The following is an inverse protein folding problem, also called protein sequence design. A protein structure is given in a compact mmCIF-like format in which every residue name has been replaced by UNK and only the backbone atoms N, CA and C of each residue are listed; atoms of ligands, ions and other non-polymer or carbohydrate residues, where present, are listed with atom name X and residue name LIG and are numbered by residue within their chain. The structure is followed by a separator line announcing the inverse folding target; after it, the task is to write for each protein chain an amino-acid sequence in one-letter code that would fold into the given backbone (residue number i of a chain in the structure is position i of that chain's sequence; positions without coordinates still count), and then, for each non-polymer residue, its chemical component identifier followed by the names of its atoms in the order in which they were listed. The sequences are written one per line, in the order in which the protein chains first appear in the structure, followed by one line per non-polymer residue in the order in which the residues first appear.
data_IF_891631399390
#
_entry.id   IF_891631399390
#
_cell.length_a   1.000
_cell.length_b   1.000
_cell.length_c   1.000
_cell.angle_alpha   90.00
_cell.angle_beta   90.00
_cell.angle_gamma   90.00
#
_symmetry.space_group_name_H-M   'P 1'
#
loop_
_entity.id
_entity.type
_entity.pdbx_description
1 polymer ?
#
# COMPACT_ATOMS: atom_id res chain seq x y z
N UNK A 1 -12.38 24.12 2.51
CA UNK A 1 -11.43 23.14 2.12
C UNK A 1 -10.69 22.87 3.76
N UNK A 2 -11.00 22.18 4.54
CA UNK A 2 -10.48 21.88 6.17
C UNK A 2 -8.64 21.74 5.74
N UNK A 3 -8.23 22.33 6.92
CA UNK A 3 -6.68 22.58 6.58
C UNK A 3 -6.18 21.26 6.88
N UNK A 4 -5.29 20.65 6.29
CA UNK A 4 -4.72 19.21 6.76
C UNK A 4 -3.60 19.27 7.65
N UNK A 5 -3.87 18.78 8.64
CA UNK A 5 -3.29 18.93 9.90
C UNK A 5 -1.25 18.50 9.36
N UNK A 6 -1.61 17.40 9.01
CA UNK A 6 0.06 16.74 9.10
C UNK A 6 0.29 16.21 7.64
N UNK A 7 0.00 17.47 6.63
CA UNK A 7 0.49 17.46 5.48
C UNK A 7 0.99 18.44 4.71
N UNK A 8 2.16 18.33 4.34
CA UNK A 8 3.12 19.20 3.53
C UNK A 8 2.76 20.22 2.71
N UNK A 9 2.29 21.53 2.28
CA UNK A 9 1.75 22.67 1.30
C UNK A 9 2.08 21.92 0.16
N UNK A 10 3.33 21.78 0.00
CA UNK A 10 4.29 21.50 -1.36
C UNK A 10 4.93 20.32 -1.61
N UNK A 11 5.16 19.56 -0.85
CA UNK A 11 6.15 18.24 -0.65
C UNK A 11 5.31 16.84 -0.74
N UNK A 12 6.08 16.17 -1.23
CA UNK A 12 4.88 14.79 -1.35
C UNK A 12 4.46 13.64 -2.95
N UNK A 13 4.70 13.28 -3.12
CA UNK A 13 4.08 12.31 -4.57
C UNK A 13 3.15 12.42 -4.64
N UNK A 14 2.13 13.29 -4.61
CA UNK A 14 0.51 13.59 -4.86
C UNK A 14 0.31 14.73 -5.93
N UNK A 15 -0.94 14.71 -6.73
CA UNK A 15 -2.00 15.23 -7.80
C UNK A 15 -2.42 16.59 -6.46
N UNK A 16 -2.42 17.61 -6.15
CA UNK A 16 -2.97 18.43 -5.64
C UNK A 16 -4.63 19.05 -6.37
N UNK A 17 -4.12 18.83 -7.75
CA UNK A 17 -4.92 19.10 -8.26
C UNK A 17 -6.54 18.27 -8.68
N UNK A 18 -6.04 17.16 -7.98
CA UNK A 18 -7.23 15.74 -8.27
C UNK A 18 -7.65 15.55 -6.89
N UNK A 19 -8.59 16.47 -6.02
CA UNK A 19 -8.68 15.37 -4.71
C UNK A 19 -9.50 14.52 -4.71
N UNK A 20 -9.75 13.52 -4.03
CA UNK A 20 -10.43 12.30 -3.65
C UNK A 20 -11.54 12.12 -2.70
N UNK A 21 -12.34 12.43 -2.85
CA UNK A 21 -13.29 11.62 -1.56
C UNK A 21 -13.12 10.27 -1.06
N UNK A 22 -13.65 10.07 0.43
CA UNK A 22 -13.17 8.82 0.69
C UNK A 22 -14.25 8.70 2.29
N UNK A 23 -14.15 7.42 2.81
CA UNK A 23 -14.78 7.52 3.98
C UNK A 23 -13.97 6.70 5.21
N UNK A 24 -13.39 7.09 6.32
CA UNK A 24 -13.21 5.90 7.48
C UNK A 24 -14.50 5.92 8.09
N UNK A 25 -14.27 5.03 9.44
CA UNK A 25 -15.26 4.63 9.87
C UNK A 25 -16.54 5.33 9.87
N UNK A 26 -16.81 5.36 8.66
CA UNK A 26 -18.44 6.37 8.33
C UNK A 26 -18.30 7.66 8.04
N UNK A 27 -16.98 8.20 8.56
CA UNK A 27 -16.91 9.54 8.88
C UNK A 27 -16.17 9.96 7.12
N UNK A 28 -16.80 11.01 6.56
CA UNK A 28 -15.97 11.47 5.09
C UNK A 28 -14.96 12.10 5.82
N UNK A 29 -14.13 12.02 4.73
CA UNK A 29 -12.49 12.35 4.50
C UNK A 29 -11.87 12.75 2.58
N UNK A 30 -11.05 13.94 2.72
CA UNK A 30 -10.46 13.93 1.35
C UNK A 30 -9.19 13.42 1.43
N UNK A 31 -8.36 13.18 0.45
CA UNK A 31 -6.78 13.06 -0.25
C UNK A 31 -6.69 13.70 -1.77
N UNK A 32 -6.00 13.03 -1.99
CA UNK A 32 -5.64 13.84 -3.22
C UNK A 32 -5.27 12.33 -4.48
N UNK A 33 -5.16 12.43 -5.38
CA UNK A 33 -4.55 11.31 -6.25
C UNK A 33 -3.01 11.24 -5.99
N UNK A 34 -2.24 9.74 -5.68
CA UNK A 34 -1.08 9.51 -5.02
C UNK A 34 -1.17 9.37 -4.07
N UNK A 35 -2.12 9.27 -2.67
CA UNK A 35 -1.84 9.05 -1.35
C UNK A 35 -2.27 7.76 -1.03
N UNK A 36 -1.90 7.46 -0.21
CA UNK A 36 -2.19 6.02 0.41
C UNK A 36 -3.26 6.21 1.44
N UNK A 37 -3.81 5.69 1.67
CA UNK A 37 -5.05 5.30 3.00
C UNK A 37 -4.23 6.32 4.14
N UNK A 38 -3.00 5.61 4.30
CA UNK A 38 -2.46 5.93 5.58
C UNK A 38 -2.09 7.44 5.37
N UNK A 39 -1.35 7.84 4.63
CA UNK A 39 -0.93 9.24 4.22
C UNK A 39 -2.37 10.14 3.78
N UNK A 40 -3.35 9.81 3.36
CA UNK A 40 -5.01 11.24 3.44
C UNK A 40 -5.17 10.66 5.12
N UNK A 41 -5.38 9.32 5.93
CA UNK A 41 -5.79 9.64 7.57
C UNK A 41 -5.27 10.42 8.05
N UNK A 42 -3.88 10.53 8.17
CA UNK A 42 -3.14 11.58 8.61
C UNK A 42 -2.84 13.06 8.38
N UNK A 43 -3.50 13.07 6.79
CA UNK A 43 -4.11 14.70 6.38
C UNK A 43 -5.28 15.14 7.36
N UNK A 44 -6.10 13.82 7.61
CA UNK A 44 -7.18 14.20 7.89
C UNK A 44 -7.46 14.24 9.55
N UNK A 45 -5.80 14.53 10.39
CA UNK A 45 -5.51 14.21 11.92
C UNK A 45 -6.37 12.95 12.32
N UNK A 46 -6.21 11.95 11.49
CA UNK A 46 -6.63 10.45 12.30
C UNK A 46 -5.52 9.64 12.51
N UNK A 47 -4.71 9.84 13.98
CA UNK A 47 -3.59 9.15 14.16
C UNK A 47 -4.00 7.76 14.74
N UNK A 48 -4.88 7.92 15.39
CA UNK A 48 -5.09 6.14 15.68
C UNK A 48 -6.24 5.44 14.95
N UNK A 49 -5.67 4.21 14.45
CA UNK A 49 -6.92 3.27 12.94
C UNK A 49 -6.94 2.74 14.19
N UNK A 50 -6.29 2.14 14.82
CA UNK A 50 -6.97 0.87 15.70
C UNK A 50 -6.93 0.63 17.21
N UNK A 51 -6.94 -0.28 17.83
CA UNK A 51 -6.51 -1.03 18.45
C UNK A 51 -5.87 -2.27 18.69
N UNK A 52 -4.53 -2.27 19.68
CA UNK A 52 -3.64 -3.89 19.88
C UNK A 52 -4.80 -5.11 19.84
N UNK A 53 -4.72 -6.20 19.46
CA UNK A 53 -5.52 -7.07 19.61
C UNK A 53 -5.66 -7.70 21.03
N UNK A 54 -4.37 -7.82 21.87
CA UNK A 54 -4.51 -8.78 23.47
C UNK A 54 -5.10 -7.43 24.14
N UNK A 55 -4.80 -6.01 24.15
CA UNK A 55 -5.03 -5.34 25.20
C UNK A 55 -5.57 -3.96 24.96
N UNK A 56 -5.71 -4.23 23.82
CA UNK A 56 -6.94 -3.07 23.43
C UNK A 56 -6.30 -1.30 23.34
N UNK A 57 -4.75 -1.53 23.27
CA UNK A 57 -3.81 -0.27 23.74
C UNK A 57 -4.21 0.32 22.22
N UNK A 58 -4.81 1.69 22.09
CA UNK A 58 -4.73 2.85 20.87
C UNK A 58 -3.27 2.54 20.09
N UNK A 59 -3.56 2.34 18.47
CA UNK A 59 -3.04 2.01 17.53
C UNK A 59 -2.70 2.82 16.50
N UNK A 60 -1.74 3.28 15.86
CA UNK A 60 -1.76 4.31 14.66
C UNK A 60 -0.21 3.87 13.64
N UNK A 61 -0.34 4.60 12.59
CA UNK A 61 0.84 4.26 11.90
C UNK A 61 1.83 4.15 12.47
N UNK A 62 2.37 3.43 12.17
CA UNK A 62 4.06 3.36 12.32
C UNK A 62 5.13 2.95 11.52
N UNK A 63 4.70 2.57 10.50
CA UNK A 63 5.35 2.54 9.34
C UNK A 63 4.90 3.70 8.10
N UNK A 64 5.74 3.04 6.77
CA UNK A 64 5.50 3.84 5.99
C UNK A 64 5.10 3.19 4.24
N UNK A 65 5.32 1.75 4.78
CA UNK A 65 5.14 0.24 3.66
C UNK A 65 4.41 -0.46 3.97
N UNK A 66 5.41 -1.86 4.11
CA UNK A 66 4.84 -3.21 4.10
C UNK A 66 5.08 -3.54 5.87
N UNK A 67 6.35 -2.56 6.00
CA UNK A 67 6.30 -2.89 7.74
C UNK A 67 5.87 -2.14 8.49
N UNK A 68 4.39 -1.70 8.33
CA UNK A 68 4.08 -1.34 9.35
C UNK A 68 3.07 -2.20 10.01
N UNK A 69 2.89 -2.45 11.14
CA UNK A 69 2.48 -3.72 12.44
C UNK A 69 1.10 -3.28 12.46
N UNK A 70 0.35 -1.59 12.31
CA UNK A 70 -0.56 -1.68 13.04
C UNK A 70 -1.58 -1.29 12.07
N UNK A 71 -1.66 -0.42 11.18
CA UNK A 71 -2.23 0.20 10.19
C UNK A 71 -3.25 -0.69 9.56
N UNK A 72 -3.55 -1.68 9.86
CA UNK A 72 -4.31 -2.57 9.13
C UNK A 72 -6.07 -2.63 9.35
N UNK A 73 -7.06 -2.62 7.94
CA UNK A 73 -7.86 -1.92 8.23
C UNK A 73 -9.13 -2.79 7.17
N UNK A 74 -10.57 -2.82 7.27
CA UNK A 74 -11.65 -3.39 6.86
C UNK A 74 -11.66 -2.33 5.82
N UNK A 75 -11.64 -2.82 4.42
CA UNK A 75 -11.98 -2.27 3.05
C UNK A 75 -13.12 -2.64 2.32
N UNK A 76 -14.18 -1.96 2.31
CA UNK A 76 -15.26 -2.10 1.64
C UNK A 76 -15.74 -2.32 0.04
N UNK A 77 -15.51 -3.37 -0.52
CA UNK A 77 -15.54 -3.49 -2.12
C UNK A 77 -16.92 -4.13 -1.96
N UNK A 78 -17.43 -3.87 -3.85
CA UNK A 78 -18.61 -4.32 -4.60
C UNK A 78 -18.62 -6.11 -4.14
N UNK A 79 -17.45 -6.89 -4.04
CA UNK A 79 -17.63 -7.76 -3.52
C UNK A 79 -17.09 -9.10 -2.77
N UNK A 80 -17.19 -8.11 -1.18
CA UNK A 80 -17.16 -8.31 -0.07
C UNK A 80 -15.87 -7.47 0.51
N UNK A 81 -15.41 -7.99 2.12
CA UNK A 81 -14.88 -7.24 2.74
C UNK A 81 -13.05 -8.00 2.45
N UNK A 82 -12.41 -6.98 2.59
CA UNK A 82 -10.67 -7.50 2.38
C UNK A 82 -10.04 -6.31 3.81
N UNK A 83 -9.24 -7.59 4.25
CA UNK A 83 -7.83 -6.75 5.51
C UNK A 83 -6.81 -6.17 4.33
N UNK A 84 -6.76 -5.16 4.37
CA UNK A 84 -5.50 -4.15 3.70
C UNK A 84 -4.68 -3.54 4.83
N UNK A 85 -3.26 -3.37 4.61
CA UNK A 85 -2.68 -2.13 5.00
C UNK A 85 -2.97 -1.04 4.79
N UNK A 86 -2.97 -0.31 5.29
CA UNK A 86 -3.65 1.46 5.23
C UNK A 86 -2.31 1.88 4.42
N UNK A 87 -1.16 1.84 4.65
CA UNK A 87 0.41 2.39 3.98
C UNK A 87 0.18 1.53 2.70
N UNK A 88 -0.72 0.80 1.99
CA UNK A 88 -0.03 -0.40 1.16
C UNK A 88 -1.29 -0.25 -0.28
N UNK A 89 -2.63 0.47 0.37
CA UNK A 89 -3.20 0.48 -0.82
C UNK A 89 -3.57 1.98 -0.85
N UNK A 90 -3.77 2.39 -2.29
CA UNK A 90 -3.71 3.63 -3.02
C UNK A 90 -5.34 4.01 -2.59
N UNK A 91 -5.08 5.39 -2.30
CA UNK A 91 -6.27 6.07 -1.90
C UNK A 91 -7.22 6.23 -3.53
N UNK A 92 -8.45 6.04 -3.81
CA UNK A 92 -9.22 6.54 -4.42
C UNK A 92 -10.61 6.36 -4.50
N UNK A 93 -11.33 7.28 -5.58
CA UNK A 93 -12.29 8.32 -5.04
C UNK A 93 -13.89 7.32 -4.95
N UNK A 94 -14.33 7.34 -3.86
CA UNK A 94 -15.56 6.53 -2.97
C UNK A 94 -14.46 5.48 -2.28
N UNK A 95 -13.50 5.22 -1.83
CA UNK A 95 -13.02 4.19 -0.95
C UNK A 95 -13.31 4.17 0.68
N UNK A 96 -14.05 3.38 1.05
CA UNK A 96 -14.45 3.27 2.59
C UNK A 96 -14.01 2.32 3.42
N UNK A 97 -13.28 2.86 4.00
CA UNK A 97 -12.70 1.71 5.11
C UNK A 97 -13.38 1.77 6.73
N UNK A 98 -12.68 0.48 7.00
CA UNK A 98 -12.98 0.67 8.82
C UNK A 98 -11.90 0.29 9.50
N UNK A 99 -11.88 0.83 10.64
CA UNK A 99 -10.89 0.25 11.56
C UNK A 99 -11.06 -1.39 12.22
N UNK A 100 -10.04 -2.41 12.48
CA UNK A 100 -10.07 -3.32 13.07
C UNK A 100 -10.62 -3.16 14.42
N UNK A 101 -10.19 -2.19 15.08
CA UNK A 101 -10.54 -2.14 16.24
C UNK A 101 -12.36 -2.52 17.29
N UNK A 102 -13.12 -3.32 15.96
CA UNK A 102 -14.32 -3.30 16.27
C UNK A 102 -14.27 -5.21 15.70
N UNK A 103 -13.00 -6.05 15.59
CA UNK A 103 -12.72 -7.36 15.37
C UNK A 103 -11.39 -7.73 15.85
N UNK A 104 -11.47 -8.80 16.79
CA UNK A 104 -13.01 -9.64 17.00
C UNK A 104 -13.69 -9.06 17.78
N UNK A 105 -14.89 -9.43 17.52
CA UNK A 105 -16.37 -9.33 18.83
C UNK A 105 -15.95 -9.71 19.76
N UNK A 106 -16.06 -8.84 20.88
CA UNK A 106 -15.62 -9.41 22.53
C UNK A 106 -15.87 -10.89 22.86
N UNK A 107 -17.14 -11.12 22.26
CA UNK A 107 -17.18 -12.68 22.12
C UNK A 107 -16.70 -13.99 21.85
N UNK A 108 -15.71 -13.23 20.75
CA UNK A 108 -14.55 -14.26 20.03
C UNK A 108 -13.48 -14.04 21.34
N UNK A 109 -12.93 -12.90 21.98
CA UNK A 109 -11.93 -12.84 22.68
C UNK A 109 -12.81 -13.62 23.80
N UNK A 110 -13.57 -13.55 24.41
CA UNK A 110 -14.22 -14.52 25.34
C UNK A 110 -13.91 -15.89 25.16
N UNK A 111 -14.56 -16.40 24.09
CA UNK A 111 -14.30 -17.94 23.08
C UNK A 111 -12.53 -17.86 23.25
N UNK A 112 -11.83 -17.39 22.95
CA UNK A 112 -10.12 -17.97 22.98
C UNK A 112 -9.73 -18.17 24.51
N UNK A 113 -10.06 -17.14 25.46
CA UNK A 113 -10.05 -17.13 26.70
C UNK A 113 -10.65 -18.03 27.49
N UNK A 114 -11.77 -18.97 26.84
CA UNK A 114 -12.52 -20.19 27.52
C UNK A 114 -12.63 -21.49 27.08
N UNK A 115 -11.23 -21.15 26.51
CA UNK A 115 -11.36 -22.69 25.33
C UNK A 115 -12.45 -22.95 24.70
N UNK A 116 -13.58 -22.49 25.00
CA UNK A 116 -14.38 -23.32 23.94
C UNK A 116 -14.41 -23.78 22.90
N UNK A 117 -14.24 -25.23 22.42
CA UNK A 117 -13.34 -25.68 21.09
C UNK A 117 -14.25 -25.81 20.21
N UNK A 118 -15.48 -25.30 19.87
CA UNK A 118 -16.76 -25.87 18.51
C UNK A 118 -16.32 -24.19 18.07
N UNK A 119 -15.43 -24.11 16.99
CA UNK A 119 -16.02 -23.27 16.10
C UNK A 119 -17.09 -23.25 15.29
N UNK A 120 -17.96 -21.94 14.67
CA UNK A 120 -19.06 -22.15 14.04
C UNK A 120 -18.96 -23.03 13.43
N UNK A 121 -19.77 -24.38 12.67
CA UNK A 121 -19.34 -25.21 11.95
C UNK A 121 -19.25 -24.08 10.35
N UNK A 122 -18.01 -24.79 10.08
CA UNK A 122 -17.43 -24.30 8.58
C UNK A 122 -18.35 -24.62 7.49
N UNK A 123 -19.55 -23.64 7.49
CA UNK A 123 -20.43 -23.57 6.31
C UNK A 123 -19.29 -23.22 5.20
N UNK A 124 -19.55 -24.67 4.22
CA UNK A 124 -18.93 -24.94 3.11
C UNK A 124 -17.77 -23.99 2.82
N UNK A 125 -16.70 -23.60 3.08
CA UNK A 125 -16.04 -22.66 2.72
C UNK A 125 -14.59 -22.97 1.96
N UNK A 126 -15.31 -24.20 1.18
CA UNK A 126 -14.28 -25.11 -0.02
C UNK A 126 -14.88 -24.66 -1.24
N UNK A 127 -16.27 -23.79 -1.31
CA UNK A 127 -16.44 -23.55 -3.08
C UNK A 127 -16.70 -22.10 -2.98
N UNK A 128 -15.82 -21.09 -2.48
CA UNK A 128 -15.24 -20.10 -3.14
C UNK A 128 -14.32 -19.21 -3.58
N UNK A 129 -13.71 -19.83 -3.15
CA UNK A 129 -12.01 -19.56 -3.63
C UNK A 129 -11.73 -18.87 -5.18
N UNK A 130 -13.11 -18.93 -6.11
CA UNK A 130 -13.09 -18.18 -7.33
C UNK A 130 -14.26 -16.84 -6.97
N UNK A 131 -13.69 -15.78 -6.01
CA UNK A 131 -14.06 -14.50 -6.35
C UNK A 131 -14.33 -14.00 -7.73
N UNK A 132 -15.36 -13.69 -7.71
CA UNK A 132 -16.01 -13.21 -9.40
C UNK A 132 -15.46 -12.03 -9.28
N UNK A 133 -14.76 -12.21 -10.61
CA UNK A 133 -13.99 -11.10 -11.09
C UNK A 133 -12.51 -10.77 -10.65
N UNK A 134 -11.98 -12.23 -9.92
CA UNK A 134 -10.50 -12.11 -9.64
C UNK A 134 -10.08 -13.51 -10.18
N UNK A 135 -9.46 -13.61 -11.50
CA UNK A 135 -8.94 -14.24 -12.71
C UNK A 135 -7.21 -14.21 -12.17
N UNK A 136 -7.00 -14.98 -11.34
CA UNK A 136 -4.98 -15.20 -11.26
C UNK A 136 -5.08 -16.52 -12.66
N UNK A 137 -4.76 -15.57 -13.68
CA UNK A 137 -4.19 -16.33 -14.63
C UNK A 137 -2.82 -16.40 -14.36
N UNK A 138 -1.97 -17.31 -14.41
CA UNK A 138 -0.48 -17.29 -14.19
C UNK A 138 0.09 -17.02 -15.48
N UNK A 139 0.73 -15.63 -15.35
CA UNK A 139 1.60 -15.59 -16.62
C UNK A 139 3.02 -16.39 -16.37
N UNK A 140 3.64 -16.95 -17.69
CA UNK A 140 4.81 -17.45 -17.21
C UNK A 140 5.53 -17.01 -18.64
N UNK A 141 6.60 -15.73 -18.33
CA UNK A 141 7.59 -15.13 -18.65
C UNK A 141 9.53 -16.03 -18.60
N UNK A 142 9.95 -15.62 -19.70
CA UNK A 142 11.61 -16.11 -19.16
C UNK A 142 12.01 -14.93 -19.51
N UNK A 143 12.93 -14.89 -18.71
CA UNK A 143 13.75 -13.57 -18.54
C UNK A 143 15.24 -13.75 -18.46
N UNK A 144 16.10 -13.49 -18.96
CA UNK A 144 17.76 -13.63 -18.61
C UNK A 144 17.99 -13.16 -17.61
N UNK A 145 17.72 -11.89 -16.69
CA UNK A 145 17.94 -11.46 -15.60
C UNK A 145 16.27 -10.90 -15.09
N UNK A 146 16.29 -11.48 -13.47
CA UNK A 146 15.80 -10.63 -12.67
C UNK A 146 15.57 -9.56 -11.71
N UNK A 147 15.35 -8.68 -11.65
CA UNK A 147 15.38 -7.85 -10.73
C UNK A 147 14.48 -7.33 -9.81
N UNK A 148 14.56 -7.63 -8.50
CA UNK A 148 13.39 -7.55 -7.31
C UNK A 148 14.20 -6.04 -6.89
N UNK A 149 12.87 -5.04 -6.71
CA UNK A 149 13.61 -3.69 -5.91
C UNK A 149 13.61 -2.89 -7.35
N UNK A 150 13.32 -1.31 -7.03
CA UNK A 150 13.45 -0.19 -8.16
C UNK A 150 14.46 0.66 -7.26
N UNK A 151 14.81 0.82 -6.39
CA UNK A 151 15.68 1.26 -5.81
C UNK A 151 17.03 1.58 -6.53
N UNK A 152 17.55 2.82 -6.09
CA UNK A 152 18.87 3.26 -6.93
C UNK A 152 19.95 1.79 -7.33
N UNK A 153 20.18 0.71 -6.64
CA UNK A 153 21.04 -0.02 -6.85
C UNK A 153 20.09 -1.41 -8.16
N UNK A 154 19.06 -1.37 -7.63
CA UNK A 154 18.08 -2.58 -8.92
C UNK A 154 17.77 -1.58 -10.55
N UNK A 155 17.35 -0.34 -10.02
CA UNK A 155 17.85 0.44 -11.22
C UNK A 155 19.02 0.45 -12.04
N UNK A 156 20.45 0.60 -11.44
CA UNK A 156 21.45 0.01 -12.29
C UNK A 156 22.12 -1.00 -12.25
N UNK A 157 21.13 -1.95 -11.49
CA UNK A 157 21.53 -3.30 -12.23
C UNK A 157 20.95 -3.21 -13.64
N UNK A 158 19.54 -3.50 -13.46
CA UNK A 158 18.73 -3.30 -14.71
C UNK A 158 18.99 -2.69 -15.59
N UNK A 159 19.84 -1.68 -15.71
CA UNK A 159 20.17 -0.65 -16.89
C UNK A 159 21.58 -1.07 -17.25
N UNK A 160 22.19 -1.65 -16.46
CA UNK A 160 23.59 -2.43 -16.59
C UNK A 160 23.33 -3.34 -17.51
N UNK A 161 22.07 -4.34 -17.43
CA UNK A 161 21.76 -5.54 -18.17
C UNK A 161 21.23 -5.52 -19.35
N UNK A 162 20.10 -4.16 -19.40
CA UNK A 162 19.65 -4.11 -20.51
C UNK A 162 20.72 -3.18 -21.42
N UNK A 163 21.94 -2.58 -21.01
CA UNK A 163 23.14 -1.66 -22.17
C UNK A 163 23.76 -3.36 -22.14
N UNK A 164 23.99 -3.87 -21.63
CA UNK A 164 24.25 -5.91 -22.47
C UNK A 164 23.49 -6.71 -23.00
N UNK A 165 22.28 -6.47 -23.85
CA UNK A 165 21.65 -6.51 -24.31
C UNK A 165 20.79 -7.77 -24.04
N UNK A 166 20.53 -7.97 -22.22
CA UNK A 166 19.79 -9.07 -21.92
C UNK A 166 18.41 -8.92 -21.36
N UNK A 167 17.43 -9.64 -21.83
CA UNK A 167 15.71 -9.57 -21.06
C UNK A 167 16.03 -9.56 -19.64
N UNK A 168 15.20 -8.24 -19.54
CA UNK A 168 15.62 -7.53 -17.39
C UNK A 168 14.08 -7.88 -17.32
N UNK A 169 13.71 -8.61 -16.51
CA UNK A 169 12.43 -8.39 -15.97
C UNK A 169 12.66 -7.54 -14.72
N UNK A 170 12.09 -6.35 -14.38
CA UNK A 170 12.00 -5.52 -13.42
C UNK A 170 10.52 -5.44 -12.45
N UNK A 171 10.85 -5.54 -11.57
CA UNK A 171 9.86 -6.26 -10.36
C UNK A 171 9.59 -4.76 -9.45
N UNK A 172 8.72 -4.34 -8.65
CA UNK A 172 8.49 -3.22 -7.61
C UNK A 172 7.48 -3.30 -6.60
N UNK A 173 7.37 -3.67 -5.91
CA UNK A 173 5.84 -3.39 -5.03
C UNK A 173 5.57 -2.20 -5.04
N UNK A 174 5.87 -1.29 -5.00
CA UNK A 174 5.16 0.50 -4.89
C UNK A 174 4.39 0.72 -5.90
N UNK A 175 4.20 1.77 -6.24
CA UNK A 175 3.13 2.11 -7.22
C UNK A 175 3.96 2.82 -8.52
N UNK A 176 5.33 3.80 -8.06
CA UNK A 176 6.50 4.13 -8.61
C UNK A 176 7.70 3.54 -8.33
N UNK A 177 8.57 3.46 -9.62
CA UNK A 177 9.86 3.32 -9.67
C UNK A 177 10.31 4.23 -8.67
N UNK A 178 11.68 3.67 -7.98
CA UNK A 178 12.94 4.49 -7.40
C UNK A 178 12.94 4.53 -5.94
N UNK A 179 12.24 3.41 -5.62
CA UNK A 179 12.60 2.96 -3.81
C UNK A 179 12.88 4.08 -3.05
N UNK A 180 13.87 4.52 -2.44
CA UNK A 180 14.35 5.35 -1.49
C UNK A 180 14.46 6.91 -2.42
N UNK A 181 14.83 6.99 -3.53
CA UNK A 181 15.05 8.23 -4.38
C UNK A 181 13.78 8.79 -4.35
N UNK A 182 12.41 8.13 -4.09
CA UNK A 182 11.36 8.96 -3.91
C UNK A 182 10.83 10.10 -2.50
N UNK A 183 11.38 9.67 -1.78
CA UNK A 183 11.44 10.20 -0.69
C UNK A 183 13.02 10.81 0.30
N UNK A 184 14.15 10.73 -0.56
CA UNK A 184 14.98 10.83 -0.02
C UNK A 184 15.65 12.09 -0.94
N UNK A 185 16.66 13.11 0.08
CA UNK A 185 17.41 14.06 -0.97
C UNK A 185 19.12 13.70 -1.17
N UNK A 186 19.12 13.69 -2.19
CA UNK A 186 20.88 13.73 -2.14
C UNK A 186 20.87 13.72 -4.04
N UNK A 187 22.18 13.30 -4.56
CA UNK A 187 22.22 13.15 -6.04
C UNK A 187 22.55 11.72 -6.05
N UNK A 188 22.59 11.31 -7.15
CA UNK A 188 23.35 9.50 -7.67
C UNK A 188 24.51 10.29 -8.64
N UNK A 189 25.88 9.87 -8.34
CA UNK A 189 26.95 10.21 -8.82
C UNK A 189 27.16 11.73 -9.55
N UNK A 190 26.44 12.55 -8.67
CA UNK A 190 26.37 13.63 -8.40
C UNK A 190 25.58 14.53 -9.04
N UNK A 191 24.47 13.82 -9.69
CA UNK A 191 23.46 13.95 -10.71
C UNK A 191 22.26 14.40 -9.41
N UNK A 192 21.77 14.83 -9.65
CA UNK A 192 20.28 14.75 -8.54
C UNK A 192 19.32 14.22 -9.00
N UNK A 193 18.71 13.63 -7.80
CA UNK A 193 18.25 11.84 -7.64
C UNK A 193 16.97 12.13 -8.28
N UNK A 194 15.94 12.93 -8.33
CA UNK A 194 14.85 12.99 -9.56
C UNK A 194 15.53 13.07 -10.70
N UNK A 195 15.84 14.27 -11.10
CA UNK A 195 16.84 13.80 -12.56
C UNK A 195 17.27 12.57 -13.07
N UNK A 196 18.21 11.93 -11.91
CA UNK A 196 18.84 10.86 -12.45
C UNK A 196 17.64 9.37 -12.71
N UNK A 197 16.73 9.28 -11.69
CA UNK A 197 15.51 8.86 -11.62
C UNK A 197 14.63 8.66 -13.00
N UNK A 198 14.74 10.14 -13.73
CA UNK A 198 13.50 10.14 -14.49
C UNK A 198 14.65 9.93 -15.93
N UNK A 199 16.21 10.44 -15.86
CA UNK A 199 16.77 9.72 -16.80
C UNK A 199 16.95 7.97 -17.23
N UNK A 200 17.22 7.97 -16.18
CA UNK A 200 17.56 6.50 -16.13
C UNK A 200 16.26 5.13 -16.57
N UNK A 201 15.05 5.68 -16.29
CA UNK A 201 13.57 4.99 -16.23
C UNK A 201 13.29 5.44 -18.02
N UNK A 202 14.02 6.46 -18.10
CA UNK A 202 13.51 6.97 -19.85
C UNK A 202 14.70 5.99 -20.81
N UNK A 203 15.39 5.50 -20.56
CA UNK A 203 16.68 4.72 -21.03
C UNK A 203 16.04 3.30 -20.78
N UNK A 204 15.62 2.60 -19.59
CA UNK A 204 14.86 1.61 -19.53
C UNK A 204 13.89 1.78 -20.27
N UNK A 205 12.91 2.18 -20.60
CA UNK A 205 11.85 2.26 -21.22
C UNK A 205 11.70 2.55 -23.19
N UNK A 206 13.11 2.56 -23.01
CA UNK A 206 13.44 2.94 -24.71
C UNK A 206 14.47 1.36 -25.31
N UNK A 207 14.59 0.67 -24.25
CA UNK A 207 15.08 -0.79 -24.65
C UNK A 207 14.31 -1.46 -24.78
N UNK A 208 14.72 -2.73 -25.83
CA UNK A 208 14.44 -3.52 -26.63
C UNK A 208 14.17 -5.07 -25.89
#
# INVERSE_FOLDING_TARGET
MAATTFRHDSRGNIDRSQPLGFSFNGQPCFGFVGDTLASALLANDIQIIGRSLKVSRPRGINGFGAEDTNAYVKLQERGGERIVQATQIELYEGLNAESLAQWPPAKFLDRLRNKESTPPPLEDAKHQLTRPGFSSRAIMEHCDLLVIGSGPAGLEAALAATEAGERVALVEQDKDFGGTLLWSQGDVEGIDSTTWLSQTLGKLATAK
#
